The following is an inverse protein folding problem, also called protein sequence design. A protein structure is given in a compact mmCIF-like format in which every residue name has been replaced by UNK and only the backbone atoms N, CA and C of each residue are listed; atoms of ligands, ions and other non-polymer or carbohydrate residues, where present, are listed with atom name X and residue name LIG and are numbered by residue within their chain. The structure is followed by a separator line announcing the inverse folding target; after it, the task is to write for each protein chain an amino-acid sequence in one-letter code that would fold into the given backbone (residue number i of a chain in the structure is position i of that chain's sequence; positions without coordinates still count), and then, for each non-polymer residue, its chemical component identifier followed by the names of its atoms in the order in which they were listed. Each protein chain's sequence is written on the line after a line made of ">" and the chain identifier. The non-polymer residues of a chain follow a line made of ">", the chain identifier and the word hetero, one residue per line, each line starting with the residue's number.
data_IF_976565726520
#
_entry.id   IF_976565726520
#
_cell.length_a   1.000
_cell.length_b   1.000
_cell.length_c   1.000
_cell.angle_alpha   90.00
_cell.angle_beta   90.00
_cell.angle_gamma   90.00
#
_symmetry.space_group_name_H-M   'P 1'
#
loop_
_entity.id
_entity.type
_entity.pdbx_description
1 polymer ?
#
# COMPACT_ATOMS: atom_id res chain seq x y z
N UNK A 1 -0.80 35.09 20.41
CA UNK A 1 -0.06 33.51 20.32
C UNK A 1 1.28 34.14 19.53
N UNK A 2 2.33 33.31 20.06
CA UNK A 2 4.05 33.79 19.45
C UNK A 2 3.59 33.61 17.77
N UNK A 3 4.26 34.66 16.50
CA UNK A 3 4.26 33.85 15.70
C UNK A 3 5.22 32.91 15.04
N UNK A 4 6.50 32.52 15.56
CA UNK A 4 7.00 31.55 15.41
C UNK A 4 6.36 29.83 15.63
N UNK A 5 5.67 30.32 16.19
CA UNK A 5 4.92 28.50 17.21
C UNK A 5 4.19 28.40 15.84
N UNK A 6 3.23 29.13 15.78
CA UNK A 6 2.09 29.13 14.34
C UNK A 6 3.05 28.82 13.16
N UNK A 7 4.16 29.52 12.16
CA UNK A 7 5.17 29.04 11.57
C UNK A 7 5.29 27.50 11.70
N UNK A 8 5.92 27.06 12.83
CA UNK A 8 6.03 25.51 12.88
C UNK A 8 4.95 24.95 12.72
N UNK A 9 3.80 24.83 13.62
CA UNK A 9 2.44 24.18 13.59
C UNK A 9 2.11 23.94 12.13
N UNK A 10 1.92 25.20 10.98
CA UNK A 10 2.08 25.26 9.93
C UNK A 10 2.81 23.80 8.83
N UNK A 11 4.13 24.05 9.35
CA UNK A 11 5.16 23.16 8.41
C UNK A 11 4.53 21.43 9.04
N UNK A 12 4.52 21.50 10.17
CA UNK A 12 4.03 20.43 10.59
C UNK A 12 2.52 19.15 9.92
N UNK A 13 1.80 20.24 9.73
CA UNK A 13 0.46 19.88 9.52
C UNK A 13 0.32 19.19 8.39
N UNK A 14 1.68 19.30 7.61
CA UNK A 14 1.89 18.43 5.64
C UNK A 14 2.61 17.23 6.27
N UNK A 15 3.42 17.07 7.07
CA UNK A 15 4.37 16.16 7.47
C UNK A 15 3.71 15.67 8.40
N UNK A 16 2.64 15.01 8.95
CA UNK A 16 2.35 14.59 9.32
C UNK A 16 1.31 13.37 8.68
N UNK A 17 0.39 14.01 7.80
CA UNK A 17 -0.05 13.11 6.70
C UNK A 17 1.10 12.80 5.58
N UNK A 18 1.94 13.29 5.58
CA UNK A 18 2.82 12.41 4.70
C UNK A 18 3.43 11.47 5.56
N UNK A 19 3.37 11.08 6.48
CA UNK A 19 4.52 10.50 7.69
C UNK A 19 3.22 9.16 7.34
N UNK A 20 2.28 9.62 7.70
CA UNK A 20 0.73 8.51 8.64
C UNK A 20 0.58 7.95 6.94
N UNK A 21 0.49 8.92 5.71
CA UNK A 21 0.31 8.11 4.51
C UNK A 21 1.42 6.95 4.02
N UNK A 22 2.64 7.29 4.10
CA UNK A 22 3.95 6.53 4.15
C UNK A 22 3.73 5.09 4.58
N UNK A 23 3.87 5.02 5.97
CA UNK A 23 3.45 4.36 7.05
C UNK A 23 1.88 3.25 6.38
N UNK A 24 0.75 3.97 5.94
CA UNK A 24 -0.09 3.11 5.47
C UNK A 24 -0.06 2.34 4.17
N UNK A 25 0.85 3.04 3.20
CA UNK A 25 1.44 1.96 2.23
C UNK A 25 1.93 0.97 2.34
N UNK A 26 2.96 1.50 3.16
CA UNK A 26 4.29 -0.36 3.82
C UNK A 26 3.33 -0.54 4.46
N UNK A 27 2.22 -1.04 5.34
CA UNK A 27 1.50 -1.49 6.07
C UNK A 27 0.49 -2.59 4.97
N UNK A 28 -0.26 -1.74 3.72
CA UNK A 28 -0.91 -2.62 2.85
C UNK A 28 -0.18 -3.14 1.94
N UNK A 29 0.92 -2.77 1.37
CA UNK A 29 2.12 -3.12 1.16
C UNK A 29 2.71 -4.78 1.18
N UNK A 30 2.94 -4.83 2.52
CA UNK A 30 3.81 -5.90 3.14
C UNK A 30 2.26 -6.85 3.76
N UNK A 31 1.57 -6.13 3.92
CA UNK A 31 0.21 -7.59 4.17
C UNK A 31 -0.08 -8.16 2.77
N UNK A 32 -0.30 -7.22 1.26
CA UNK A 32 -0.21 -8.03 0.48
C UNK A 32 0.43 -8.89 -0.01
N UNK A 33 1.93 -8.09 0.07
CA UNK A 33 3.33 -9.33 0.07
C UNK A 33 2.88 -10.73 0.58
N UNK A 34 2.60 -10.38 1.79
CA UNK A 34 2.51 -11.75 2.63
C UNK A 34 1.34 -12.30 2.14
N UNK A 35 0.27 -12.03 2.33
CA UNK A 35 -1.26 -12.81 1.50
C UNK A 35 -0.69 -13.64 0.22
N UNK A 36 0.09 -12.73 -0.79
CA UNK A 36 0.27 -13.57 -1.61
C UNK A 36 1.47 -14.67 -1.79
N UNK A 37 2.20 -14.57 -0.86
CA UNK A 37 3.39 -15.31 -0.95
C UNK A 37 2.89 -16.79 0.33
N UNK A 38 1.65 -16.52 0.83
CA UNK A 38 1.33 -17.33 1.99
C UNK A 38 1.21 -18.51 1.34
N UNK A 39 1.33 -19.56 2.01
CA UNK A 39 1.72 -20.85 1.60
C UNK A 39 -0.29 -21.90 1.16
N UNK A 40 -1.14 -21.02 2.35
CA UNK A 40 -2.27 -21.20 1.85
C UNK A 40 -3.05 -20.82 0.63
N UNK A 41 -1.87 -19.58 -0.26
CA UNK A 41 -2.82 -19.13 -1.44
C UNK A 41 -1.87 -19.40 -2.93
N UNK A 42 -0.20 -20.46 -2.55
CA UNK A 42 0.38 -20.67 -3.68
C UNK A 42 -0.42 -21.50 -4.45
N UNK A 43 -1.32 -22.49 -4.11
CA UNK A 43 -2.14 -23.40 -4.95
C UNK A 43 -3.37 -22.43 -6.00
N UNK A 44 -4.02 -21.59 -5.38
CA UNK A 44 -4.67 -20.58 -5.81
C UNK A 44 -3.69 -19.63 -7.10
N UNK A 45 -2.64 -19.39 -6.64
CA UNK A 45 -1.72 -18.23 -7.57
C UNK A 45 -1.61 -19.05 -8.65
N UNK A 46 -0.81 -20.76 -8.27
CA UNK A 46 -0.39 -21.41 -9.57
C UNK A 46 -1.67 -22.14 -10.20
N UNK A 47 -2.97 -22.31 -10.36
CA UNK A 47 -3.90 -22.13 -10.09
C UNK A 47 -4.24 -20.90 -11.62
N UNK A 48 -4.16 -19.59 -10.83
CA UNK A 48 -4.57 -18.39 -11.66
C UNK A 48 -3.16 -18.19 -12.61
N UNK A 49 -2.01 -18.65 -12.52
CA UNK A 49 -1.19 -18.39 -13.65
C UNK A 49 -1.09 -19.47 -14.92
N UNK A 50 -1.82 -20.33 -14.30
CA UNK A 50 -2.09 -21.36 -15.76
C UNK A 50 -3.55 -21.13 -16.80
N UNK A 51 -4.19 -20.17 -16.14
CA UNK A 51 -5.68 -19.66 -17.13
C UNK A 51 -5.06 -18.99 -18.22
N UNK A 52 -5.21 -19.79 -19.34
CA UNK A 52 -5.06 -19.08 -20.46
C UNK A 52 -5.04 -17.43 -20.88
N UNK A 53 -4.41 -16.98 -21.24
CA UNK A 53 -5.14 -15.35 -21.38
C UNK A 53 -6.07 -15.62 -22.54
N UNK A 54 -7.16 -14.96 -23.02
CA UNK A 54 -8.36 -15.06 -23.47
C UNK A 54 -7.61 -14.30 -24.55
N UNK A 55 -7.05 -15.43 -25.80
CA UNK A 55 -7.02 -14.71 -26.93
C UNK A 55 -8.06 -15.15 -27.88
N UNK A 56 -8.85 -14.16 -27.77
CA UNK A 56 -10.08 -14.35 -28.56
C UNK A 56 -11.46 -14.10 -28.14
N UNK A 57 -11.36 -13.16 -27.05
CA UNK A 57 -12.75 -12.81 -26.91
C UNK A 57 -13.89 -11.38 -27.98
N UNK A 58 -13.26 -11.71 -29.42
CA UNK A 58 -13.86 -10.85 -30.21
C UNK A 58 -14.98 -11.66 -30.84
#
# INVERSE_FOLDING_TARGET
>A
MNPVVQAAAESVQLGWLLGVMTVVFLAVFLAWTWWAYAPSRKEKMERYARIPFEEGAE
#
